data_IF_458385827864
#
_entry.id   IF_458385827864
#
_cell.length_a   1.000
_cell.length_b   1.000
_cell.length_c   1.000
_cell.angle_alpha   90.00
_cell.angle_beta   90.00
_cell.angle_gamma   90.00
#
_symmetry.space_group_name_H-M   'P 1'
#
loop_
_entity.id
_entity.type
_entity.pdbx_description
1 polymer ?
#
# COMPACT_ATOMS: atom_id res chain seq x y z
N UNK A 1 -2.49 3.63 -6.35
CA UNK A 1 -2.58 2.18 -6.32
C UNK A 1 -1.86 1.75 -4.97
N UNK A 2 -2.71 1.20 -4.04
CA UNK A 2 -2.22 0.27 -3.00
C UNK A 2 -1.33 -1.23 -4.14
N UNK A 3 -0.01 -1.26 -3.95
CA UNK A 3 0.55 -2.00 -4.34
C UNK A 3 1.14 -2.95 -3.30
N UNK A 4 1.17 -3.72 -2.81
CA UNK A 4 0.78 -4.24 -1.64
C UNK A 4 1.48 -5.75 -2.02
N UNK A 5 0.70 -6.24 -3.18
CA UNK A 5 1.05 -7.87 -3.25
C UNK A 5 0.05 -8.90 -2.91
N UNK A 6 -0.65 -8.39 -2.19
CA UNK A 6 -1.65 -9.54 -1.16
C UNK A 6 -3.38 -9.34 -2.16
N UNK A 7 -4.02 -9.96 -2.23
CA UNK A 7 -5.55 -10.42 -2.56
C UNK A 7 -5.95 -11.11 -1.39
N UNK A 8 -7.64 -11.71 -1.59
CA UNK A 8 -7.74 -12.55 -0.46
C UNK A 8 -7.55 -13.88 -0.55
N UNK A 9 -7.16 -14.85 -1.87
CA UNK A 9 -6.43 -15.86 -1.86
C UNK A 9 -4.86 -16.34 -1.35
N UNK A 10 -4.44 -14.72 -1.31
CA UNK A 10 -2.69 -14.62 -0.97
C UNK A 10 -1.93 -13.58 -1.69
N UNK A 11 -1.09 -14.33 -2.16
CA UNK A 11 0.27 -13.66 -2.93
C UNK A 11 0.03 -13.27 -4.25
N UNK A 12 -0.14 -12.22 -4.84
CA UNK A 12 -0.92 -12.35 -6.10
C UNK A 12 -0.50 -12.71 -7.54
N UNK A 13 1.14 -13.05 -7.42
CA UNK A 13 1.91 -13.67 -8.71
C UNK A 13 1.17 -14.71 -9.08
N UNK A 14 0.54 -15.13 -8.45
CA UNK A 14 -0.56 -16.79 -9.03
C UNK A 14 -0.99 -16.22 -9.91
N UNK A 15 -2.08 -15.02 -9.78
CA UNK A 15 -3.05 -14.97 -10.76
C UNK A 15 -3.21 -13.43 -11.59
N UNK A 16 -2.31 -12.53 -11.21
CA UNK A 16 -2.03 -11.04 -11.58
C UNK A 16 -0.21 -10.62 -11.76
N UNK A 17 -0.42 -10.64 -12.69
CA UNK A 17 1.27 -10.69 -12.89
C UNK A 17 1.29 -9.52 -14.12
N UNK A 18 0.24 -8.70 -14.68
CA UNK A 18 0.47 -7.14 -15.02
C UNK A 18 1.60 -6.50 -14.80
N UNK A 19 2.49 -6.05 -15.79
CA UNK A 19 2.85 -4.49 -15.65
C UNK A 19 1.57 -3.26 -15.73
N UNK A 20 1.59 -2.94 -14.61
CA UNK A 20 0.24 -1.87 -14.30
C UNK A 20 0.72 -1.07 -14.38
N UNK A 21 2.12 -1.32 -14.56
CA UNK A 21 2.38 0.61 -15.06
C UNK A 21 2.69 0.61 -16.13
N UNK A 22 3.01 -0.12 -17.51
CA UNK A 22 3.19 -0.15 -18.81
C UNK A 22 1.56 -0.21 -19.38
N UNK A 23 0.63 -0.65 -18.42
CA UNK A 23 -0.75 -0.73 -18.52
C UNK A 23 -1.56 0.50 -18.94
N UNK A 24 -0.88 1.31 -17.91
CA UNK A 24 -0.74 2.30 -17.85
C UNK A 24 -0.54 3.71 -18.66
N UNK A 25 0.24 3.55 -19.10
CA UNK A 25 1.36 4.05 -19.55
C UNK A 25 0.18 3.66 -21.29
N UNK A 26 -0.08 2.32 -21.90
CA UNK A 26 -0.95 2.53 -22.93
C UNK A 26 -1.83 3.30 -23.15
N UNK A 27 -2.43 3.76 -21.77
CA UNK A 27 -3.75 4.49 -21.66
C UNK A 27 -3.64 5.79 -21.89
N UNK A 28 -1.91 6.74 -22.34
CA UNK A 28 -1.75 7.50 -22.48
C UNK A 28 -1.90 8.44 -20.41
N UNK A 29 -1.72 7.42 -19.70
CA UNK A 29 -1.49 8.10 -17.92
C UNK A 29 0.22 8.28 -17.91
N UNK A 30 0.28 9.58 -16.81
CA UNK A 30 1.64 9.66 -16.19
C UNK A 30 1.30 8.62 -14.90
N UNK A 31 2.38 7.95 -15.01
CA UNK A 31 2.84 6.79 -14.22
C UNK A 31 3.79 7.15 -13.27
N UNK A 32 4.05 7.38 -11.76
CA UNK A 32 4.99 7.24 -10.87
C UNK A 32 5.48 5.75 -10.52
N UNK A 33 6.08 5.26 -10.73
CA UNK A 33 6.80 3.94 -10.05
C UNK A 33 7.44 3.77 -8.97
N UNK A 34 7.35 3.17 -8.11
CA UNK A 34 8.37 2.25 -6.72
C UNK A 34 8.00 3.35 -5.94
N UNK A 35 7.03 4.20 -5.40
CA UNK A 35 7.05 5.38 -4.29
C UNK A 35 6.55 4.30 -3.28
N UNK A 36 7.18 4.68 -2.18
CA UNK A 36 7.30 4.04 -0.83
C UNK A 36 6.13 4.42 -0.31
N UNK A 37 5.10 4.00 0.01
CA UNK A 37 3.86 3.97 0.84
C UNK A 37 3.99 4.40 1.69
N UNK A 38 5.03 4.46 2.78
CA UNK A 38 5.11 4.32 4.24
C UNK A 38 5.95 5.66 4.53
N UNK A 39 6.64 6.34 3.35
CA UNK A 39 7.48 7.39 3.54
C UNK A 39 6.50 8.70 3.10
N UNK A 40 6.38 9.65 4.18
CA UNK A 40 5.47 10.63 3.90
C UNK A 40 6.29 11.54 2.75
N UNK A 41 7.92 11.61 2.85
CA UNK A 41 8.47 12.26 2.03
C UNK A 41 8.05 12.08 0.14
N UNK A 42 8.46 10.59 0.49
CA UNK A 42 8.34 9.75 -1.16
C UNK A 42 6.48 10.52 -1.46
N UNK A 43 5.77 9.78 -0.82
CA UNK A 43 4.41 10.48 -1.19
C UNK A 43 4.39 11.81 -1.64
N UNK A 44 5.06 12.67 -0.78
CA UNK A 44 4.62 13.84 -1.09
C UNK A 44 5.36 14.59 -2.71
N UNK A 45 6.58 14.22 -2.84
CA UNK A 45 7.25 14.23 -3.73
C UNK A 45 6.87 13.62 -4.85
N UNK A 46 6.14 12.90 -5.09
CA UNK A 46 4.94 11.80 -6.16
C UNK A 46 3.79 12.70 -6.34
N UNK A 47 2.90 13.24 -5.78
CA UNK A 47 1.82 13.99 -5.93
C UNK A 47 2.59 15.36 -6.43
N UNK A 48 3.32 16.15 -5.52
CA UNK A 48 3.75 17.07 -6.78
C UNK A 48 4.34 17.02 -7.90
N UNK A 49 4.88 16.02 -7.92
CA UNK A 49 5.36 15.69 -9.81
C UNK A 49 3.69 15.65 -10.13
N UNK A 50 3.10 14.40 -9.89
CA UNK A 50 1.65 14.48 -10.49
C UNK A 50 1.29 15.53 -10.75
N UNK A 51 0.78 16.78 -9.65
CA UNK A 51 0.16 17.82 -10.14
C UNK A 51 0.43 18.57 -11.29
N UNK A 52 1.88 18.94 -11.07
CA UNK A 52 2.75 19.50 -12.35
C UNK A 52 2.34 18.79 -13.86
N UNK A 53 1.42 17.77 -13.77
CA UNK A 53 1.54 17.15 -15.09
C UNK A 53 -0.36 17.51 -15.63
N UNK A 54 -0.04 18.16 -16.52
CA UNK A 54 -1.44 18.82 -16.91
C UNK A 54 -2.49 18.66 -17.78
N UNK A 55 -1.99 17.41 -18.81
CA UNK A 55 -2.76 17.02 -19.79
C UNK A 55 -2.28 15.61 -19.77
N UNK A 56 -2.69 14.64 -18.87
CA UNK A 56 -2.95 13.54 -18.53
C UNK A 56 -3.25 13.24 -16.88
N UNK A 57 -4.11 12.07 -16.68
CA UNK A 57 -4.33 11.33 -15.93
C UNK A 57 -3.16 11.09 -14.76
N UNK A 58 -3.23 10.96 -13.96
CA UNK A 58 -1.73 9.88 -13.38
C UNK A 58 -2.10 9.01 -12.04
N UNK A 59 -0.77 7.67 -12.26
CA UNK A 59 -1.12 6.94 -11.25
C UNK A 59 0.36 6.64 -10.63
N UNK A 60 -0.29 6.90 -9.50
CA UNK A 60 0.86 6.94 -8.14
C UNK A 60 1.27 5.44 -7.85
N UNK A 61 1.89 4.65 -7.75
CA UNK A 61 1.79 3.59 -7.48
C UNK A 61 2.78 3.23 -6.44
N UNK A 62 2.25 3.50 -5.21
CA UNK A 62 2.62 3.19 -3.57
C UNK A 62 2.57 1.84 -3.04
N UNK A 63 3.79 1.70 -2.97
CA UNK A 63 4.76 0.13 -2.11
C UNK A 63 3.60 0.30 -1.38
N UNK A 64 3.33 -0.64 -0.31
CA UNK A 64 2.86 -0.97 1.23
C UNK A 64 2.91 -2.14 1.75
N UNK A 65 2.61 -1.57 2.67
CA UNK A 65 2.62 -3.49 3.56
C UNK A 65 0.92 -3.66 4.24
N UNK A 66 0.64 -4.26 3.68
CA UNK A 66 -0.82 -4.56 4.36
C UNK A 66 -0.94 -5.05 5.58
N UNK A 67 -1.72 -4.53 6.16
CA UNK A 67 -1.68 -4.60 7.94
C UNK A 67 -0.21 -3.96 8.61
N UNK A 68 0.11 -3.08 7.97
CA UNK A 68 1.66 -2.23 8.40
C UNK A 68 1.64 -2.12 10.23
N UNK A 69 2.45 -2.13 11.30
CA UNK A 69 2.90 -2.23 12.26
C UNK A 69 1.97 -3.62 12.84
N UNK A 70 1.27 -4.57 12.49
CA UNK A 70 0.82 -5.70 12.86
C UNK A 70 1.96 -6.74 12.54
N UNK A 71 2.92 -7.12 14.42
CA UNK A 71 4.21 -8.24 14.11
C UNK A 71 3.97 -9.58 13.11
N UNK A 72 2.79 -9.70 13.56
CA UNK A 72 2.17 -11.54 12.69
C UNK A 72 1.34 -11.40 11.93
N UNK A 73 0.50 -9.92 11.23
CA UNK A 73 -0.25 -10.17 10.50
C UNK A 73 0.20 -9.19 9.31
N UNK A 74 1.39 -8.70 9.28
CA UNK A 74 1.46 -7.72 8.53
C UNK A 74 2.19 -8.20 6.67
N UNK A 75 1.69 -7.74 5.73
CA UNK A 75 2.16 -8.62 4.82
C UNK A 75 1.29 -10.02 4.93
N UNK A 76 0.56 -10.43 5.09
CA UNK A 76 -0.12 -11.50 4.94
C UNK A 76 -2.09 -11.26 4.51
N UNK A 77 -2.75 -12.10 3.69
CA UNK A 77 -4.17 -12.11 3.32
C UNK A 77 -4.46 -12.18 4.93
N UNK A 78 -4.14 -12.52 6.03
CA UNK A 78 -5.77 -12.77 7.31
C UNK A 78 -5.66 -11.06 7.95
N UNK A 79 -4.95 -10.21 7.16
CA UNK A 79 -4.99 -8.92 7.39
C UNK A 79 -5.69 -8.30 6.75
N UNK A 80 -6.47 -8.89 5.80
CA UNK A 80 -7.38 -8.30 5.08
C UNK A 80 -8.70 -8.09 5.32
N UNK A 81 -9.50 -9.18 6.24
CA UNK A 81 -11.13 -9.07 5.67
C UNK A 81 -11.25 -9.63 7.37
N UNK A 82 -10.65 -9.72 8.01
CA UNK A 82 -10.77 -9.85 9.57
C UNK A 82 -10.12 -9.51 10.71
N UNK A 83 -10.78 -9.29 11.83
CA UNK A 83 -10.31 -8.76 13.19
C UNK A 83 -9.04 -8.78 13.67
N UNK A 84 -7.95 -8.95 13.91
CA UNK A 84 -6.80 -8.72 14.23
C UNK A 84 -6.70 -9.46 15.67
N UNK A 85 -7.77 -9.43 16.22
CA UNK A 85 -7.60 -10.01 17.82
C UNK A 85 -7.23 -9.02 18.98
N UNK A 86 -7.39 -8.97 19.98
CA UNK A 86 -6.83 -8.62 20.94
C UNK A 86 -5.49 -8.63 21.25
N UNK A 87 -4.84 -9.47 20.91
CA UNK A 87 -3.61 -9.97 21.11
C UNK A 87 -2.95 -9.43 20.32
N UNK A 88 -3.04 -9.54 19.35
CA UNK A 88 -2.31 -8.62 17.83
C UNK A 88 -2.44 -6.74 18.06
N UNK A 89 -3.67 -6.69 18.60
CA UNK A 89 -3.78 -5.24 18.46
C UNK A 89 -3.04 -4.86 19.35
N UNK A 90 -2.53 -5.33 20.73
CA UNK A 90 -2.09 -4.82 22.23
C UNK A 90 -0.14 -4.92 21.95
N UNK A 91 -0.16 -5.94 20.54
CA UNK A 91 1.33 -6.26 19.64
C UNK A 91 1.77 -5.07 19.02
N UNK A 92 0.02 -4.83 18.17
CA UNK A 92 0.68 -3.76 16.82
C UNK A 92 0.43 -2.53 17.65
N UNK A 93 -0.12 -1.83 18.94
CA UNK A 93 0.15 -0.65 19.86
C UNK A 93 1.53 -0.86 20.20
N UNK A 94 2.51 -1.89 20.67
CA UNK A 94 3.47 -1.74 21.48
C UNK A 94 4.69 -1.55 19.72
N UNK A 95 4.36 -2.10 18.95
CA UNK A 95 5.30 -1.80 17.59
C UNK A 95 4.76 -0.73 16.73
N UNK A 96 3.90 0.14 17.22
CA UNK A 96 3.80 1.36 16.63
C UNK A 96 4.08 2.46 17.89
N UNK A 97 4.57 2.57 19.33
CA UNK A 97 4.10 3.58 20.05
C UNK A 97 3.26 3.75 20.35
N UNK A 98 1.82 3.35 19.81
CA UNK A 98 0.93 3.71 20.68
C UNK A 98 0.18 3.54 21.32
N UNK A 99 0.47 4.29 22.31
CA UNK A 99 0.01 4.76 23.88
C UNK A 99 -1.45 4.87 24.45
N UNK A 100 -2.41 5.53 23.44
CA UNK A 100 -3.53 5.35 23.68
C UNK A 100 -4.56 4.56 23.57
N UNK A 101 -5.44 4.86 24.78
CA UNK A 101 -6.62 3.47 24.54
C UNK A 101 -7.28 3.50 23.47
N UNK A 102 -7.90 2.75 22.78
CA UNK A 102 -9.64 2.46 21.97
C UNK A 102 -10.08 3.92 22.34
N UNK A 103 -10.54 4.68 21.56
CA UNK A 103 -11.16 5.53 21.32
C UNK A 103 -11.42 6.47 22.44
#
# INVERSE_FOLDING_TARGET
YDDNGISIDGHVEGWFTDDTAKRFEAYGWHVVRGVDGHDADAIKRAVEEARAVTDKPSLLMCKTIIGFGSPNKAGTHDSHGAPLGDAEIALTREALDWKHAPF
#
